data_IF_880751135315
#
_entry.id   IF_880751135315
#
_cell.length_a   1.000
_cell.length_b   1.000
_cell.length_c   1.000
_cell.angle_alpha   90.00
_cell.angle_beta   90.00
_cell.angle_gamma   90.00
#
_symmetry.space_group_name_H-M   'P 1'
#
loop_
_entity.id
_entity.type
_entity.pdbx_description
1 polymer ?
#
# COMPACT_ATOMS: atom_id res chain seq x y z
N UNK A 1 -17.26 14.00 14.79
CA UNK A 1 -17.88 14.26 15.75
C UNK A 1 -18.17 15.86 16.69
N UNK A 2 -16.94 16.32 16.59
CA UNK A 2 -17.01 18.56 17.08
C UNK A 2 -17.36 18.91 16.32
N UNK A 3 -16.94 18.67 14.97
CA UNK A 3 -17.84 19.70 14.11
C UNK A 3 -19.18 19.97 13.58
N UNK A 4 -20.00 18.58 13.83
CA UNK A 4 -21.38 18.27 13.26
C UNK A 4 -21.87 18.56 15.00
N UNK A 5 -21.53 18.44 15.83
CA UNK A 5 -22.03 19.25 17.10
C UNK A 5 -22.12 20.86 17.16
N UNK A 6 -21.15 21.20 16.29
CA UNK A 6 -21.25 22.75 16.63
C UNK A 6 -22.28 23.28 15.33
N UNK A 7 -22.05 22.83 14.26
CA UNK A 7 -23.19 23.12 13.45
C UNK A 7 -24.69 22.88 13.98
N UNK A 8 -25.19 21.99 14.59
CA UNK A 8 -26.40 21.69 14.96
C UNK A 8 -26.65 22.42 16.21
N UNK A 9 -25.95 22.76 17.34
CA UNK A 9 -26.10 23.86 18.26
C UNK A 9 -25.99 25.46 17.71
N UNK A 10 -24.91 25.92 16.51
CA UNK A 10 -25.75 27.17 16.08
C UNK A 10 -26.81 27.24 14.80
N UNK A 11 -27.23 26.18 14.28
CA UNK A 11 -28.57 25.80 13.32
C UNK A 11 -29.33 26.04 14.65
N UNK A 12 -29.40 25.56 15.80
CA UNK A 12 -30.69 25.55 17.02
C UNK A 12 -31.03 26.62 17.65
N UNK A 13 -29.83 27.35 17.94
CA UNK A 13 -29.09 28.59 18.67
C UNK A 13 -30.43 29.74 18.21
N UNK A 14 -31.40 30.43 18.86
CA UNK A 14 -31.83 31.50 18.23
C UNK A 14 -30.70 32.76 19.32
N UNK A 15 -29.57 32.47 20.39
CA UNK A 15 -28.62 33.45 20.72
C UNK A 15 -27.92 34.18 19.80
N UNK A 16 -27.15 32.68 18.96
CA UNK A 16 -26.09 32.81 18.62
C UNK A 16 -26.45 33.69 16.82
N UNK A 17 -25.17 35.23 16.81
CA UNK A 17 -25.94 35.75 15.90
C UNK A 17 -24.72 34.71 14.63
N UNK A 18 -25.26 34.74 13.37
CA UNK A 18 -24.60 33.88 12.02
C UNK A 18 -25.08 34.45 10.94
N UNK A 19 -24.84 34.59 9.95
CA UNK A 19 -25.19 34.53 8.22
C UNK A 19 -25.86 33.07 8.10
N UNK A 20 -26.60 33.08 6.93
CA UNK A 20 -27.25 32.06 6.38
C UNK A 20 -26.42 30.93 6.38
N UNK A 21 -26.17 29.24 6.97
CA UNK A 21 -25.75 28.46 7.32
C UNK A 21 -26.62 27.20 6.27
N UNK A 22 -25.87 26.44 5.63
CA UNK A 22 -26.37 25.14 5.19
C UNK A 22 -25.02 24.33 5.83
N UNK A 23 -25.77 23.44 6.61
CA UNK A 23 -24.85 22.35 7.44
C UNK A 23 -24.69 21.24 5.91
N UNK A 24 -23.29 20.65 6.03
CA UNK A 24 -23.08 20.02 4.76
C UNK A 24 -22.81 18.57 5.32
N UNK A 25 -23.12 17.36 5.52
CA UNK A 25 -22.21 16.11 6.49
C UNK A 25 -22.51 15.20 5.10
N UNK A 26 -21.06 14.41 5.09
CA UNK A 26 -20.71 13.34 4.07
C UNK A 26 -20.69 11.96 4.97
N UNK A 27 -20.73 11.20 4.50
CA UNK A 27 -20.14 9.72 5.08
C UNK A 27 -19.42 8.96 3.98
N UNK A 28 -18.43 8.07 4.60
CA UNK A 28 -17.84 7.19 4.12
C UNK A 28 -16.25 8.32 3.51
N UNK A 29 -16.00 9.12 4.18
CA UNK A 29 -14.61 9.35 4.36
C UNK A 29 -13.28 8.73 4.27
N UNK A 30 -13.31 7.81 5.63
CA UNK A 30 -12.11 7.11 5.37
C UNK A 30 -12.04 5.73 4.71
N UNK A 31 -13.16 5.56 4.17
CA UNK A 31 -12.94 4.61 2.69
C UNK A 31 -12.97 4.91 1.47
N UNK A 32 -12.81 6.15 1.14
CA UNK A 32 -12.61 7.42 -0.08
C UNK A 32 -13.39 8.08 -0.83
N UNK A 33 -13.97 9.01 0.56
CA UNK A 33 -14.93 10.34 0.57
C UNK A 33 -15.82 9.82 -0.46
N UNK A 34 -16.76 8.65 -0.19
CA UNK A 34 -17.52 7.97 -1.35
C UNK A 34 -18.81 8.89 -0.98
N UNK A 35 -19.44 9.27 -0.13
CA UNK A 35 -20.29 10.21 0.62
C UNK A 35 -20.26 11.46 -0.45
N UNK A 36 -18.95 12.48 -0.26
CA UNK A 36 -18.55 13.60 -0.37
C UNK A 36 -18.31 13.79 -2.54
N UNK A 37 -18.07 12.37 -3.14
CA UNK A 37 -18.46 12.10 -4.45
C UNK A 37 -19.62 11.86 -4.94
N UNK A 38 -20.38 12.01 -4.38
CA UNK A 38 -22.21 11.16 -4.58
C UNK A 38 -22.99 12.05 -4.48
N UNK A 39 -22.34 13.68 -3.79
CA UNK A 39 -23.80 14.42 -2.98
C UNK A 39 -24.16 15.38 -4.31
N UNK A 40 -25.10 15.16 -4.17
CA UNK A 40 -25.64 16.74 -4.93
C UNK A 40 -25.76 18.15 -4.79
N UNK A 41 -24.65 18.81 -5.10
CA UNK A 41 -24.33 20.17 -4.52
C UNK A 41 -25.07 21.30 -5.24
N UNK A 42 -25.95 21.18 -6.19
CA UNK A 42 -26.70 21.79 -7.07
C UNK A 42 -27.57 22.73 -6.19
N UNK A 43 -28.15 22.42 -4.99
CA UNK A 43 -28.83 23.42 -4.32
C UNK A 43 -28.75 24.24 -3.35
N UNK A 44 -27.32 23.61 -3.13
CA UNK A 44 -26.13 24.84 -2.00
C UNK A 44 -26.22 26.17 -2.74
N UNK A 45 -26.30 26.94 -2.05
CA UNK A 45 -26.44 28.54 -2.02
C UNK A 45 -24.57 29.16 -1.45
N UNK A 46 -24.60 28.58 -0.43
CA UNK A 46 -23.56 29.23 -0.12
C UNK A 46 -21.47 29.21 -0.42
N UNK A 47 -21.12 30.72 -0.71
CA UNK A 47 -19.96 30.84 -1.85
C UNK A 47 -18.74 30.93 -0.53
N UNK A 48 -19.44 30.47 0.72
CA UNK A 48 -17.98 30.07 1.46
C UNK A 48 -17.78 28.71 2.11
N UNK A 49 -17.03 28.15 1.93
CA UNK A 49 -16.22 26.66 2.23
C UNK A 49 -15.87 26.64 3.95
N UNK A 50 -16.40 26.38 5.14
CA UNK A 50 -15.91 25.91 6.17
C UNK A 50 -15.35 24.71 5.95
N UNK A 51 -14.26 23.90 6.22
CA UNK A 51 -14.40 22.58 6.19
C UNK A 51 -13.37 22.34 7.52
N UNK A 52 -14.41 21.98 8.90
CA UNK A 52 -14.18 21.67 9.99
C UNK A 52 -13.13 20.49 10.67
N UNK A 53 -12.68 19.88 10.08
CA UNK A 53 -11.67 18.86 9.57
C UNK A 53 -10.06 18.52 9.75
N UNK A 54 -9.42 19.67 10.31
CA UNK A 54 -8.25 20.18 10.51
C UNK A 54 -8.02 19.78 12.04
N UNK A 55 -6.74 19.16 12.06
CA UNK A 55 -6.29 19.01 13.56
C UNK A 55 -5.50 19.46 14.13
N UNK A 56 -4.67 20.44 13.18
CA UNK A 56 -3.50 21.47 13.86
C UNK A 56 -4.48 22.69 14.50
N UNK A 57 -4.54 23.00 15.60
CA UNK A 57 -4.84 24.51 16.33
C UNK A 57 -4.10 25.77 15.82
N UNK A 58 -4.75 26.45 15.11
CA UNK A 58 -4.58 28.31 14.53
C UNK A 58 -4.32 27.89 13.27
N UNK A 59 -4.16 26.82 12.97
CA UNK A 59 -4.08 26.67 10.98
C UNK A 59 -5.07 26.73 10.53
N UNK A 60 -5.14 27.41 9.45
CA UNK A 60 -5.80 27.52 8.38
C UNK A 60 -5.69 26.96 7.10
N UNK A 61 -5.73 25.33 6.68
CA UNK A 61 -5.51 24.82 5.34
C UNK A 61 -6.60 25.95 4.44
N UNK A 62 -5.85 26.15 3.51
CA UNK A 62 -6.34 26.78 2.02
C UNK A 62 -6.22 26.29 0.27
N UNK A 63 -5.68 25.43 0.89
CA UNK A 63 -5.68 24.31 -0.50
C UNK A 63 -4.89 22.75 0.03
N UNK A 64 -5.35 21.62 -0.70
CA UNK A 64 -5.08 20.50 -0.65
C UNK A 64 -4.42 19.72 -1.74
N UNK A 65 -3.52 18.97 -1.74
CA UNK A 65 -3.01 18.50 -2.75
C UNK A 65 -3.84 17.30 -3.87
N UNK A 66 -3.85 17.33 -4.69
CA UNK A 66 -4.91 16.14 -5.68
C UNK A 66 -4.41 14.85 -5.62
N UNK A 67 -5.07 13.92 -5.91
CA UNK A 67 -4.76 12.36 -6.10
C UNK A 67 -5.40 11.89 -7.13
N UNK A 68 -4.59 10.96 -7.87
CA UNK A 68 -5.30 9.70 -8.99
C UNK A 68 -4.81 8.26 -8.32
N UNK A 69 -5.76 7.53 -8.53
CA UNK A 69 -5.37 5.99 -8.40
C UNK A 69 -5.29 5.36 -9.68
N UNK A 70 -3.96 5.10 -10.10
CA UNK A 70 -3.94 3.95 -11.57
C UNK A 70 -4.62 2.27 -11.33
N UNK A 71 -4.75 1.87 -11.57
CA UNK A 71 -5.25 0.13 -11.75
C UNK A 71 -4.33 -0.15 -13.08
N UNK A 72 -3.25 -0.98 -12.63
CA UNK A 72 -2.32 -1.60 -13.72
C UNK A 72 -2.95 -2.80 -13.16
N UNK A 73 -3.02 -3.44 -14.93
CA UNK A 73 -3.62 -5.08 -14.84
C UNK A 73 -2.99 -5.43 -16.38
N UNK A 74 -1.96 -6.17 -15.86
CA UNK A 74 -0.96 -7.23 -16.25
C UNK A 74 -1.67 -8.74 -16.27
N UNK A 75 -2.09 -8.96 -17.77
CA UNK A 75 -2.36 -10.48 -17.81
C UNK A 75 -1.49 -11.47 -17.70
N UNK A 76 -1.41 -12.44 -17.66
CA UNK A 76 -0.27 -13.53 -17.86
C UNK A 76 -0.82 -14.63 -18.12
N UNK A 77 -0.18 -15.57 -18.58
CA UNK A 77 0.03 -17.12 -18.95
C UNK A 77 0.49 -17.94 -17.86
N UNK A 78 -0.27 -19.00 -17.37
CA UNK A 78 0.50 -20.52 -16.44
C UNK A 78 0.79 -21.75 -17.16
N UNK A 79 1.90 -21.94 -16.46
CA UNK A 79 2.15 -23.89 -16.92
C UNK A 79 1.99 -24.38 -15.73
N UNK A 80 2.17 -25.25 -15.65
CA UNK A 80 2.04 -26.85 -14.84
C UNK A 80 3.12 -27.24 -14.21
N UNK A 81 4.29 -26.92 -13.77
CA UNK A 81 5.75 -27.27 -13.36
C UNK A 81 6.02 -28.24 -11.78
N UNK A 82 6.74 -28.67 -12.19
CA UNK A 82 7.00 -30.21 -11.42
C UNK A 82 8.46 -28.87 -10.66
N UNK A 83 8.46 -28.80 -9.54
CA UNK A 83 9.24 -27.73 -9.06
C UNK A 83 9.41 -28.12 -7.60
N UNK A 84 10.16 -27.30 -6.35
CA UNK A 84 9.94 -27.03 -5.29
C UNK A 84 10.15 -25.68 -5.02
N UNK A 85 9.06 -25.08 -4.25
CA UNK A 85 8.71 -23.57 -3.90
C UNK A 85 9.23 -23.49 -2.77
N UNK A 86 9.85 -22.37 -2.72
CA UNK A 86 10.33 -21.30 -1.91
C UNK A 86 8.98 -19.60 -1.65
N UNK A 87 8.58 -20.58 -0.43
CA UNK A 87 7.57 -18.99 -0.01
C UNK A 87 8.36 -18.03 0.95
N UNK A 88 8.30 -16.70 0.58
CA UNK A 88 9.06 -15.70 0.95
C UNK A 88 8.26 -14.94 1.64
N UNK A 89 8.11 -14.28 3.13
CA UNK A 89 7.45 -13.31 3.63
C UNK A 89 8.79 -12.08 4.50
N UNK A 90 8.10 -11.65 3.79
CA UNK A 90 9.01 -10.03 4.09
C UNK A 90 8.06 -9.07 5.26
N UNK A 91 8.34 -9.05 6.46
CA UNK A 91 7.69 -8.02 7.48
C UNK A 91 8.58 -7.54 8.29
N UNK A 92 7.74 -6.99 9.20
CA UNK A 92 8.58 -5.60 10.61
C UNK A 92 8.47 -4.25 9.90
N UNK A 93 8.28 -3.87 8.52
CA UNK A 93 9.05 -2.95 8.20
C UNK A 93 7.85 -1.81 8.56
N UNK A 94 8.37 -0.29 8.61
CA UNK A 94 7.44 0.49 9.56
C UNK A 94 6.50 1.01 8.70
N UNK A 95 6.51 1.38 7.46
CA UNK A 95 5.17 1.74 6.41
C UNK A 95 4.79 3.40 7.24
N UNK A 96 3.66 3.60 6.93
CA UNK A 96 3.23 4.95 7.01
C UNK A 96 2.12 5.37 6.13
N UNK A 97 2.15 6.52 6.10
CA UNK A 97 1.13 7.41 5.31
C UNK A 97 1.95 7.80 3.97
N UNK A 98 1.49 7.60 2.85
CA UNK A 98 2.51 7.25 1.29
C UNK A 98 2.42 9.17 1.11
N UNK A 99 1.57 9.95 1.44
CA UNK A 99 1.90 10.76 1.35
C UNK A 99 2.21 12.09 2.75
N UNK A 100 1.98 12.02 3.68
CA UNK A 100 2.37 12.89 4.53
C UNK A 100 3.35 12.11 5.46
N UNK A 101 4.21 11.12 5.40
CA UNK A 101 4.89 10.62 5.52
C UNK A 101 6.24 9.78 4.28
N UNK A 102 5.89 10.31 3.62
CA UNK A 102 7.32 10.38 2.40
C UNK A 102 8.70 10.23 2.35
N UNK A 103 8.63 11.73 2.85
CA UNK A 103 10.32 12.51 3.47
C UNK A 103 10.69 11.55 4.59
N UNK A 104 10.04 10.63 5.55
CA UNK A 104 10.68 9.88 6.13
C UNK A 104 11.47 8.80 5.90
N UNK A 105 11.76 8.41 4.28
CA UNK A 105 12.16 7.63 3.14
C UNK A 105 12.05 6.14 4.09
N UNK A 106 11.27 5.31 4.56
CA UNK A 106 11.05 4.12 4.70
C UNK A 106 11.11 3.31 3.58
N UNK A 107 11.10 2.39 3.97
CA UNK A 107 11.79 1.33 2.98
C UNK A 107 9.94 0.64 2.56
N UNK A 108 9.57 0.17 1.31
CA UNK A 108 8.10 -0.34 0.75
C UNK A 108 8.31 -2.02 0.53
N UNK A 109 7.36 -2.64 0.83
CA UNK A 109 8.26 -4.31 1.15
C UNK A 109 8.07 -4.50 -0.29
N UNK A 110 6.97 -4.05 -1.32
CA UNK A 110 6.47 -4.29 -2.45
C UNK A 110 7.90 -4.11 -3.03
N UNK A 111 8.80 -2.93 -3.15
CA UNK A 111 9.84 -2.64 -3.76
C UNK A 111 10.76 -3.71 -3.44
N UNK A 112 10.99 -4.14 -2.20
CA UNK A 112 12.11 -4.89 -1.69
C UNK A 112 12.05 -5.89 -2.29
N UNK A 113 10.77 -6.65 -2.22
CA UNK A 113 10.27 -8.04 -3.06
C UNK A 113 10.38 -7.92 -4.50
N UNK A 114 10.39 -7.18 -5.15
CA UNK A 114 10.55 -7.23 -6.37
C UNK A 114 12.09 -7.29 -6.61
N UNK A 115 12.99 -6.30 -5.89
CA UNK A 115 14.47 -6.32 -5.88
C UNK A 115 14.97 -7.43 -5.84
N UNK A 116 14.14 -8.23 -5.07
CA UNK A 116 14.90 -9.53 -4.67
C UNK A 116 14.56 -10.48 -5.44
N UNK A 117 12.85 -10.37 -6.11
CA UNK A 117 12.98 -11.24 -7.30
C UNK A 117 13.80 -10.94 -8.47
N UNK A 118 13.77 -10.05 -8.72
CA UNK A 118 14.57 -9.53 -9.93
C UNK A 118 15.87 -10.47 -9.97
N UNK A 119 16.93 -10.12 -8.91
CA UNK A 119 17.90 -10.93 -8.80
C UNK A 119 18.33 -12.50 -8.58
N UNK A 120 17.16 -13.06 -8.12
CA UNK A 120 16.78 -14.49 -8.23
C UNK A 120 16.47 -14.63 -9.90
N UNK A 121 15.75 -14.19 -10.41
CA UNK A 121 15.55 -14.31 -11.65
C UNK A 121 16.88 -14.52 -12.93
N UNK A 122 17.13 -13.10 -12.72
CA UNK A 122 18.67 -12.98 -13.25
C UNK A 122 20.00 -13.86 -13.31
N UNK A 123 19.49 -14.50 -11.96
CA UNK A 123 20.37 -15.77 -11.62
C UNK A 123 20.17 -17.43 -11.83
N UNK A 124 18.70 -17.46 -11.83
CA UNK A 124 18.69 -18.88 -12.09
C UNK A 124 17.39 -19.18 -12.71
N UNK A 125 16.86 -19.82 -13.26
CA UNK A 125 15.54 -20.12 -14.29
C UNK A 125 14.22 -20.41 -12.80
N UNK A 126 13.57 -19.49 -12.52
CA UNK A 126 12.40 -19.18 -11.53
C UNK A 126 10.86 -19.23 -12.10
N UNK A 127 10.05 -19.25 -11.38
CA UNK A 127 8.66 -18.92 -12.29
C UNK A 127 7.55 -18.51 -10.53
N UNK A 128 7.08 -17.34 -10.97
CA UNK A 128 6.24 -16.88 -9.84
C UNK A 128 5.36 -17.98 -10.05
N UNK A 129 5.14 -18.08 -9.24
CA UNK A 129 3.61 -18.98 -8.73
C UNK A 129 2.63 -17.95 -7.65
N UNK A 130 2.73 -16.71 -7.38
CA UNK A 130 2.16 -15.48 -6.61
C UNK A 130 3.12 -14.79 -5.71
N UNK A 131 2.04 -13.38 -6.07
CA UNK A 131 3.01 -11.83 -5.85
C UNK A 131 1.90 -11.35 -4.62
N UNK A 132 2.16 -11.23 -3.44
CA UNK A 132 0.75 -9.95 -2.78
C UNK A 132 1.78 -9.33 -1.92
N UNK A 133 1.28 -8.15 -1.55
CA UNK A 133 1.59 -7.20 -0.59
C UNK A 133 0.54 -5.50 -0.74
N UNK A 134 0.72 -4.89 0.24
CA UNK A 134 0.71 -3.48 0.46
C UNK A 134 -0.96 -4.11 0.73
N UNK A 135 -1.87 -3.07 1.69
CA UNK A 135 -3.50 -3.24 2.37
C UNK A 135 -3.82 -1.92 1.62
N UNK A 136 -3.62 -0.84 1.73
CA UNK A 136 -3.94 0.23 1.25
C UNK A 136 -3.24 1.45 0.06
N UNK A 137 -3.84 2.16 -0.86
CA UNK A 137 -2.98 2.39 -1.72
C UNK A 137 -2.81 3.69 -1.01
N UNK A 138 -3.10 4.64 0.17
CA UNK A 138 -2.29 5.67 0.41
C UNK A 138 -1.46 4.90 1.52
N UNK A 139 -1.00 3.55 1.63
CA UNK A 139 0.20 3.24 2.80
C UNK A 139 1.35 2.85 2.37
N UNK A 140 2.09 2.90 2.47
CA UNK A 140 3.67 2.48 2.50
C UNK A 140 3.73 1.15 2.96
N UNK A 141 3.37 -0.42 1.90
CA UNK A 141 3.15 -1.20 1.86
C UNK A 141 4.76 -1.87 2.77
N UNK A 142 4.52 -2.74 4.25
CA UNK A 142 4.92 -3.10 5.41
C UNK A 142 4.99 -4.51 5.42
N UNK A 143 4.63 -5.06 4.56
CA UNK A 143 4.21 -6.59 4.84
C UNK A 143 3.93 -6.75 2.67
N UNK A 144 4.63 -7.91 2.53
CA UNK A 144 4.68 -8.34 1.05
C UNK A 144 4.93 -9.85 1.05
N UNK A 145 4.81 -11.13 0.39
CA UNK A 145 4.69 -12.00 0.12
C UNK A 145 4.50 -12.67 -0.77
N UNK A 146 6.14 -13.88 -1.59
CA UNK A 146 6.17 -14.38 -2.87
C UNK A 146 6.29 -15.74 -2.72
N UNK A 147 5.89 -16.72 -3.69
CA UNK A 147 6.15 -17.58 -3.70
C UNK A 147 6.43 -17.76 -5.03
N UNK A 148 8.01 -18.77 -5.34
CA UNK A 148 8.45 -18.89 -6.44
C UNK A 148 8.88 -20.75 -6.83
N UNK A 149 8.66 -20.90 -8.07
CA UNK A 149 8.91 -22.66 -8.42
C UNK A 149 10.23 -22.24 -8.62
N UNK A 150 11.41 -23.44 -8.21
CA UNK A 150 12.56 -23.15 -8.59
C UNK A 150 13.02 -24.97 -8.97
N UNK A 151 13.54 -25.74 -9.76
CA UNK A 151 14.54 -26.44 -10.09
C UNK A 151 15.34 -26.95 -8.48
N UNK A 152 15.12 -28.28 -8.39
CA UNK A 152 15.57 -28.62 -6.39
C UNK A 152 17.38 -28.62 -6.42
N UNK A 153 17.59 -28.11 -7.71
CA UNK A 153 19.68 -27.88 -7.64
C UNK A 153 19.92 -26.30 -7.36
N UNK A 154 18.67 -25.81 -7.52
CA UNK A 154 18.34 -24.09 -7.44
C UNK A 154 18.75 -24.01 -5.91
N UNK A 155 17.55 -24.67 -4.79
CA UNK A 155 17.32 -24.01 -4.25
C UNK A 155 18.02 -23.62 -3.45
N UNK A 156 19.41 -24.22 -3.05
CA UNK A 156 20.38 -23.60 -2.31
C UNK A 156 21.20 -22.34 -2.62
N UNK A 157 21.33 -21.85 -3.96
CA UNK A 157 21.40 -20.74 -5.07
C UNK A 157 20.30 -19.68 -4.78
N UNK A 158 19.30 -19.79 -4.83
CA UNK A 158 18.14 -18.98 -4.95
C UNK A 158 18.14 -18.42 -3.41
N UNK A 159 17.90 -19.43 -2.40
CA UNK A 159 18.56 -18.62 -0.60
C UNK A 159 19.76 -18.13 -0.70
N UNK A 160 20.50 -18.45 -0.89
CA UNK A 160 21.92 -17.69 -0.55
C UNK A 160 21.83 -16.19 -1.38
N UNK A 161 20.91 -15.71 -2.65
CA UNK A 161 20.78 -14.30 -3.16
C UNK A 161 19.79 -13.97 -2.80
N UNK A 162 18.57 -14.22 -2.44
CA UNK A 162 17.22 -13.96 -1.66
C UNK A 162 18.10 -13.05 -0.29
N UNK A 163 18.49 -14.22 0.50
CA UNK A 163 19.48 -13.43 2.01
C UNK A 163 20.42 -12.65 1.48
N UNK A 164 21.79 -12.41 0.43
CA UNK A 164 22.76 -11.33 0.16
C UNK A 164 21.35 -10.19 -0.40
N UNK A 165 20.59 -9.95 -1.13
CA UNK A 165 20.25 -8.88 -1.15
C UNK A 165 19.02 -8.56 -0.25
N UNK A 166 18.59 -8.88 0.66
CA UNK A 166 17.91 -8.85 1.81
C UNK A 166 18.59 -8.15 2.78
N UNK A 167 20.19 -8.64 3.09
CA UNK A 167 20.92 -8.22 4.34
C UNK A 167 21.50 -6.78 3.33
N UNK A 168 21.52 -6.62 2.06
CA UNK A 168 21.92 -5.55 1.43
C UNK A 168 20.63 -4.35 1.23
N UNK A 169 19.71 -4.55 1.66
CA UNK A 169 18.66 -3.43 1.76
C UNK A 169 18.41 -3.18 3.27
N UNK A 170 18.17 -4.58 3.82
CA UNK A 170 19.06 -4.03 5.53
C UNK A 170 19.84 -3.17 6.38
N UNK A 171 20.77 -3.29 5.43
CA UNK A 171 21.82 -2.20 5.68
C UNK A 171 22.16 -1.00 4.64
N UNK A 172 20.52 -0.61 4.39
CA UNK A 172 20.46 0.69 3.56
C UNK A 172 19.41 1.05 4.24
N UNK A 173 18.54 0.17 4.95
CA UNK A 173 17.19 0.93 5.55
C UNK A 173 17.48 0.67 6.75
N UNK A 174 19.03 0.74 7.50
CA UNK A 174 19.00 0.20 9.30
C UNK A 174 18.12 1.29 10.04
N UNK A 175 18.37 2.53 9.84
CA UNK A 175 18.01 3.76 10.50
C UNK A 175 16.60 4.03 9.97
N UNK A 176 15.29 4.05 9.29
CA UNK A 176 14.30 3.54 9.01
C UNK A 176 13.63 2.37 9.56
N UNK A 177 14.03 1.35 9.34
CA UNK A 177 13.41 0.42 9.46
C UNK A 177 14.02 -0.79 9.75
N UNK A 178 14.33 -0.58 11.23
CA UNK A 178 15.36 -1.39 11.75
C UNK A 178 14.77 -2.94 12.22
N UNK A 179 13.54 -3.02 12.16
CA UNK A 179 12.75 -4.45 12.53
C UNK A 179 12.93 -5.28 11.24
N UNK A 180 13.04 -4.97 9.77
CA UNK A 180 13.05 -5.57 9.05
C UNK A 180 13.75 -7.08 8.87
N UNK A 181 12.26 -8.00 8.14
CA UNK A 181 12.66 -9.76 8.57
C UNK A 181 12.50 -10.41 7.43
N UNK A 182 12.96 -11.16 7.00
CA UNK A 182 12.45 -12.06 6.06
C UNK A 182 12.36 -13.34 6.38
N UNK A 183 11.23 -14.27 6.21
CA UNK A 183 11.21 -15.31 6.65
C UNK A 183 10.73 -16.46 5.47
N UNK A 184 11.68 -17.61 5.05
CA UNK A 184 11.47 -18.22 3.66
C UNK A 184 11.06 -19.52 4.20
N UNK A 185 10.03 -19.99 3.74
CA UNK A 185 10.05 -21.85 3.52
C UNK A 185 10.04 -22.26 2.41
N UNK A 186 10.61 -23.57 2.64
CA UNK A 186 10.84 -24.48 1.44
C UNK A 186 10.28 -25.52 1.44
N UNK A 187 9.38 -25.93 0.25
CA UNK A 187 8.30 -27.05 0.39
C UNK A 187 8.78 -28.21 -1.08
N UNK A 188 8.60 -29.47 -0.27
CA UNK A 188 9.08 -30.57 -1.28
C UNK A 188 8.69 -30.16 -2.67
N UNK A 189 9.38 -31.02 -3.89
CA UNK A 189 8.81 -31.06 -5.43
C UNK A 189 7.23 -31.23 -5.37
N UNK A 190 7.04 -30.59 -5.87
CA UNK A 190 5.51 -30.96 -6.35
C UNK A 190 4.79 -30.09 -8.04
N UNK A 191 4.02 -31.21 -8.63
CA UNK A 191 3.23 -30.39 -9.56
C UNK A 191 2.28 -28.90 -9.17
N UNK A 192 3.01 -27.51 -9.65
CA UNK A 192 2.50 -26.95 -9.26
C UNK A 192 1.98 -25.66 -10.39
N UNK A 193 0.62 -25.01 -10.53
CA UNK A 193 0.50 -24.00 -11.59
C UNK A 193 1.51 -22.56 -10.90
N UNK A 194 2.16 -22.09 -11.96
CA UNK A 194 3.11 -20.90 -11.71
C UNK A 194 2.95 -20.33 -13.52
N UNK A 195 3.08 -18.99 -13.35
CA UNK A 195 3.79 -18.48 -14.12
C UNK A 195 3.84 -18.34 -15.28
N UNK A 196 3.94 -18.74 -16.39
CA UNK A 196 4.67 -19.10 -17.71
C UNK A 196 6.24 -17.88 -17.74
N UNK A 197 6.84 -18.40 -18.08
CA UNK A 197 8.87 -18.27 -18.78
C UNK A 197 8.45 -16.18 -19.39
N UNK A 198 7.73 -16.57 -20.23
CA UNK A 198 7.24 -15.30 -20.11
C UNK A 198 6.47 -14.35 -20.00
N UNK A 199 5.66 -14.83 -19.00
CA UNK A 199 5.04 -13.98 -17.95
C UNK A 199 5.61 -13.20 -16.54
N UNK A 200 6.37 -14.17 -16.40
CA UNK A 200 7.11 -14.28 -15.15
C UNK A 200 8.75 -13.34 -15.37
N UNK A 201 8.95 -12.74 -16.91
CA UNK A 201 9.59 -11.95 -17.24
C UNK A 201 9.26 -10.69 -17.08
N UNK A 202 7.66 -10.50 -17.39
CA UNK A 202 7.18 -9.19 -17.82
C UNK A 202 6.74 -8.67 -16.70
#
# INVERSE_FOLDING_TARGET
GIAVAYALAILDSSEIAHPPIEAVFTVDEEVGMLGAAAIDVSDLKGKLLLNVDSEDEGIFTVSCAGGATATCILPYNKDMINAKIIEMRLDGFTGGHSGAEIHKERANSNCVLGRILLNVFENIDMRIIGVNGGEKDNAIANLSEAAIAVLPECVDRAKEIINKVFDEVKDEYKVTDPAMKITLNVMDSQLVEAMSGPSTLA
#
